data_IF_860835413870
#
_entry.id   IF_860835413870
#
_cell.length_a   1.000
_cell.length_b   1.000
_cell.length_c   1.000
_cell.angle_alpha   90.00
_cell.angle_beta   90.00
_cell.angle_gamma   90.00
#
_symmetry.space_group_name_H-M   'P 1'
#
loop_
_entity.id
_entity.type
_entity.pdbx_description
1 polymer ?
#
# COMPACT_ATOMS: atom_id res chain seq x y z
N UNK A 1 -65.92 32.14 -20.07
CA UNK A 1 -64.44 32.27 -19.77
C UNK A 1 -63.47 30.75 -19.36
N UNK A 2 -63.42 30.65 -19.36
CA UNK A 2 -62.69 29.13 -19.97
C UNK A 2 -60.77 29.19 -19.37
N UNK A 3 -60.34 29.33 -17.58
CA UNK A 3 -59.29 29.28 -17.34
C UNK A 3 -58.77 27.76 -17.38
N UNK A 4 -57.93 27.40 -18.61
CA UNK A 4 -56.96 26.32 -18.87
C UNK A 4 -56.03 26.39 -17.52
N UNK A 5 -56.07 25.35 -16.93
CA UNK A 5 -54.80 25.64 -16.32
C UNK A 5 -54.00 24.77 -16.52
N UNK A 6 -52.74 24.66 -17.27
CA UNK A 6 -51.92 24.06 -17.84
C UNK A 6 -50.96 23.65 -16.51
N UNK A 7 -51.08 22.28 -15.58
CA UNK A 7 -49.98 22.30 -14.63
C UNK A 7 -48.55 22.04 -15.30
N UNK A 8 -47.55 22.88 -14.66
CA UNK A 8 -46.57 21.90 -15.66
C UNK A 8 -46.01 20.90 -15.01
N UNK A 9 -45.80 20.30 -15.86
CA UNK A 9 -44.57 18.64 -15.62
C UNK A 9 -43.47 19.13 -15.19
N UNK A 10 -43.30 19.44 -14.22
CA UNK A 10 -42.11 19.36 -13.71
C UNK A 10 -41.07 17.65 -13.52
N UNK A 11 -40.45 17.58 -14.74
CA UNK A 11 -40.18 16.29 -15.03
C UNK A 11 -39.08 16.38 -14.09
N UNK A 12 -38.73 16.03 -12.65
CA UNK A 12 -37.37 15.97 -12.57
C UNK A 12 -36.68 14.81 -12.91
N UNK A 13 -36.02 14.81 -13.54
CA UNK A 13 -35.10 13.56 -14.11
C UNK A 13 -34.00 14.02 -12.61
N UNK A 14 -34.64 12.47 -11.62
CA UNK A 14 -33.21 12.41 -11.04
C UNK A 14 -32.28 12.06 -11.64
N UNK A 15 -31.17 12.15 -11.95
CA UNK A 15 -30.08 11.88 -12.64
C UNK A 15 -29.65 10.83 -11.10
N UNK A 16 -29.83 10.33 -10.80
CA UNK A 16 -29.07 9.21 -9.88
C UNK A 16 -27.24 9.05 -10.67
N UNK A 17 -26.23 10.47 -10.60
CA UNK A 17 -25.03 10.33 -10.65
C UNK A 17 -24.31 8.82 -10.04
N UNK A 18 -24.59 7.75 -10.41
CA UNK A 18 -24.08 7.01 -9.26
C UNK A 18 -22.63 7.22 -10.11
N UNK A 19 -21.87 8.17 -8.90
CA UNK A 19 -20.41 8.01 -9.21
C UNK A 19 -19.78 6.43 -8.18
N UNK A 20 -20.34 5.50 -9.64
CA UNK A 20 -19.35 4.34 -8.75
C UNK A 20 -18.14 5.12 -9.37
N UNK A 21 -17.21 5.80 -8.42
CA UNK A 21 -15.89 5.57 -8.19
C UNK A 21 -15.39 4.10 -8.65
N UNK A 22 -14.40 3.68 -9.65
CA UNK A 22 -14.34 2.44 -9.01
C UNK A 22 -13.72 2.69 -7.98
N UNK A 23 -14.41 1.02 -7.27
CA UNK A 23 -13.16 0.57 -6.30
C UNK A 23 -12.25 0.32 -6.66
N UNK A 24 -11.18 1.03 -6.78
CA UNK A 24 -10.28 0.43 -7.37
C UNK A 24 -9.25 0.11 -6.46
N UNK A 25 -9.84 -1.22 -6.16
CA UNK A 25 -8.49 -2.10 -5.61
C UNK A 25 -7.50 -2.16 -5.64
N UNK A 26 -6.59 -0.94 -5.67
CA UNK A 26 -5.58 -0.70 -5.54
C UNK A 26 -4.81 -1.51 -4.21
N UNK A 27 -3.50 -2.50 -5.11
CA UNK A 27 -3.06 -3.00 -3.56
C UNK A 27 -2.40 -2.10 -2.60
N UNK A 28 -2.67 -2.44 -1.45
CA UNK A 28 -2.27 -1.64 -0.07
C UNK A 28 -0.84 -2.05 0.73
N UNK A 29 -0.62 -1.44 1.19
CA UNK A 29 -0.23 -2.26 2.73
C UNK A 29 -0.89 -2.51 3.38
N UNK A 30 -0.91 -3.40 3.80
CA UNK A 30 -1.81 -4.10 5.14
C UNK A 30 -1.45 -4.13 6.33
N UNK A 31 -0.27 -4.64 6.35
CA UNK A 31 0.72 -5.01 7.92
C UNK A 31 2.54 -4.89 7.30
N UNK A 32 2.83 -4.56 8.45
CA UNK A 32 4.24 -4.74 8.00
C UNK A 32 4.96 -4.74 9.56
N UNK A 33 6.10 -5.90 9.73
CA UNK A 33 6.95 -5.70 10.50
C UNK A 33 8.14 -5.62 10.32
N UNK A 34 8.82 -4.94 11.09
CA UNK A 34 8.73 -3.80 12.06
C UNK A 34 7.50 -2.85 11.67
N UNK A 35 6.42 -2.91 12.29
CA UNK A 35 4.91 -1.81 11.80
C UNK A 35 5.60 -0.50 11.54
N UNK A 36 5.01 0.49 10.46
CA UNK A 36 5.15 1.56 10.81
C UNK A 36 4.97 2.54 11.98
N UNK A 37 6.28 3.36 12.07
CA UNK A 37 6.30 4.74 13.18
C UNK A 37 6.59 3.63 13.93
N UNK A 38 6.75 2.61 14.36
CA UNK A 38 7.13 1.92 15.80
C UNK A 38 8.68 1.69 15.95
N UNK A 39 8.76 1.48 16.99
CA UNK A 39 9.74 1.11 17.89
C UNK A 39 10.26 0.06 18.05
N UNK A 40 11.47 -0.46 17.63
CA UNK A 40 11.46 -2.01 18.15
C UNK A 40 13.17 -1.86 18.64
N UNK A 41 13.04 -3.48 19.06
CA UNK A 41 14.32 -3.65 19.64
C UNK A 41 15.15 -4.81 18.59
N UNK A 42 16.50 -4.60 17.93
CA UNK A 42 17.03 -5.77 17.00
C UNK A 42 15.68 -6.39 16.07
N UNK A 43 15.76 -5.92 15.07
CA UNK A 43 14.62 -7.16 14.35
C UNK A 43 15.24 -7.13 13.29
N UNK A 44 15.22 -9.09 13.50
CA UNK A 44 15.88 -9.99 12.23
C UNK A 44 15.08 -10.04 11.25
N UNK A 45 13.96 -9.78 10.80
CA UNK A 45 13.11 -9.97 9.71
C UNK A 45 12.59 -8.56 9.30
N UNK A 46 12.01 -8.12 8.10
CA UNK A 46 11.28 -7.25 7.52
C UNK A 46 10.10 -8.49 6.85
N UNK A 47 8.89 -7.53 7.19
CA UNK A 47 7.36 -8.79 6.28
C UNK A 47 6.80 -7.29 5.94
N UNK A 48 6.06 -7.16 4.96
CA UNK A 48 5.10 -6.49 4.20
C UNK A 48 4.04 -7.16 3.84
N UNK A 49 3.11 -7.00 3.66
CA UNK A 49 1.93 -8.18 3.50
C UNK A 49 1.08 -6.62 2.90
N UNK A 50 0.49 -7.44 1.47
CA UNK A 50 -0.30 -6.12 0.89
C UNK A 50 -1.62 -7.08 0.59
N UNK A 51 -2.70 -6.17 -0.16
CA UNK A 51 -4.25 -6.28 0.31
C UNK A 51 -4.31 -7.39 -1.31
N UNK A 52 -3.40 -7.32 -2.13
CA UNK A 52 -3.82 -8.69 -3.09
C UNK A 52 -2.21 -8.76 -3.85
N UNK A 53 -2.13 -10.02 -4.45
CA UNK A 53 -1.52 -11.23 -4.93
C UNK A 53 0.21 -10.13 -5.41
N UNK A 54 0.82 -10.16 -5.18
CA UNK A 54 1.54 -9.98 -5.99
C UNK A 54 2.81 -10.39 -7.44
N UNK A 55 3.34 -9.70 -8.39
CA UNK A 55 4.09 -10.30 -9.32
C UNK A 55 5.69 -10.48 -8.58
N UNK A 56 6.33 -11.49 -8.28
CA UNK A 56 7.35 -11.67 -7.73
C UNK A 56 8.77 -10.88 -8.53
N UNK A 57 8.30 -10.97 -9.62
CA UNK A 57 9.60 -9.96 -10.02
C UNK A 57 9.81 -8.70 -10.50
N UNK A 58 8.65 -8.13 -9.96
CA UNK A 58 8.23 -6.64 -10.24
C UNK A 58 7.76 -5.97 -8.72
N UNK A 59 7.96 -6.90 -7.70
CA UNK A 59 8.00 -6.35 -6.39
C UNK A 59 8.75 -6.42 -5.45
N UNK A 60 8.82 -5.58 -4.51
CA UNK A 60 9.96 -5.48 -4.07
C UNK A 60 9.78 -4.58 -2.71
N UNK A 61 11.37 -4.20 -2.06
CA UNK A 61 11.19 -3.29 -1.09
C UNK A 61 13.25 -2.71 -0.62
N UNK A 62 13.18 -1.22 -0.24
CA UNK A 62 14.32 -1.24 -0.30
C UNK A 62 14.40 -0.77 1.38
N UNK A 63 15.43 -0.86 2.39
CA UNK A 63 15.77 0.21 3.41
C UNK A 63 16.89 0.60 3.37
N UNK A 64 16.68 2.08 4.03
CA UNK A 64 17.72 3.03 4.05
C UNK A 64 18.07 3.88 5.45
N UNK A 65 19.01 3.70 6.43
CA UNK A 65 19.07 4.14 7.26
C UNK A 65 19.12 5.66 7.35
N UNK A 66 18.68 6.75 8.33
CA UNK A 66 18.87 7.91 8.45
C UNK A 66 19.77 8.59 7.70
N UNK A 67 20.59 8.28 7.44
CA UNK A 67 21.45 8.88 6.38
C UNK A 67 21.38 8.67 4.89
N UNK A 68 20.20 8.15 4.18
CA UNK A 68 19.81 7.80 3.27
C UNK A 68 20.72 6.30 2.75
N UNK A 69 21.55 5.58 3.15
CA UNK A 69 22.38 4.70 2.93
C UNK A 69 21.66 3.47 2.77
N UNK A 70 21.91 2.75 1.95
CA UNK A 70 20.71 1.63 1.49
C UNK A 70 21.34 0.52 2.29
N UNK A 71 20.76 -0.48 2.83
CA UNK A 71 20.67 -1.84 3.45
C UNK A 71 20.33 -2.74 2.88
N UNK A 72 21.32 -3.36 2.85
CA UNK A 72 21.49 -4.74 2.00
C UNK A 72 20.36 -5.48 2.64
N UNK A 73 19.31 -6.12 1.92
CA UNK A 73 18.09 -6.70 2.36
C UNK A 73 17.94 -7.32 1.17
N UNK A 74 17.08 -9.00 0.90
CA UNK A 74 16.92 -9.49 -0.56
C UNK A 74 15.42 -9.94 -0.13
N UNK A 75 14.61 -8.62 -0.27
CA UNK A 75 12.92 -9.36 -0.52
C UNK A 75 12.50 -10.33 -1.52
N UNK A 76 12.10 -11.45 -0.35
CA UNK A 76 11.35 -12.45 -1.83
C UNK A 76 9.94 -12.72 -0.89
N UNK A 77 9.17 -13.50 -2.06
CA UNK A 77 7.86 -13.55 -2.01
C UNK A 77 7.61 -14.68 -0.96
N UNK A 78 6.64 -14.70 0.20
CA UNK A 78 5.74 -15.34 0.93
C UNK A 78 5.17 -16.46 -0.43
N UNK A 79 4.76 -17.78 0.12
CA UNK A 79 3.83 -18.86 -0.71
C UNK A 79 2.32 -18.07 -0.53
N UNK A 80 2.34 -17.09 -0.08
CA UNK A 80 0.86 -16.75 0.04
C UNK A 80 0.59 -15.61 -1.22
N UNK A 81 1.81 -14.97 -1.76
CA UNK A 81 1.41 -14.35 -3.07
C UNK A 81 1.25 -12.82 -2.54
N UNK A 82 1.04 -12.48 -1.30
CA UNK A 82 0.82 -11.35 -0.88
C UNK A 82 1.63 -10.82 -0.04
N UNK A 83 2.84 -11.53 0.59
CA UNK A 83 3.39 -10.88 1.86
C UNK A 83 5.24 -10.96 1.21
N UNK A 84 5.63 -9.92 0.97
CA UNK A 84 7.68 -10.12 1.29
C UNK A 84 7.66 -9.56 2.00
N UNK A 85 8.88 -10.81 2.23
CA UNK A 85 9.88 -10.84 3.76
C UNK A 85 11.87 -10.46 3.29
N UNK A 86 12.15 -10.50 4.30
CA UNK A 86 13.98 -10.16 3.93
C UNK A 86 14.11 -10.26 5.52
N UNK A 87 15.52 -11.19 5.28
CA UNK A 87 16.17 -11.36 6.50
C UNK A 87 16.94 -10.71 6.37
N UNK A 88 17.45 -10.07 7.51
CA UNK A 88 18.40 -8.83 8.10
C UNK A 88 20.02 -9.87 8.09
N UNK A 89 20.93 -9.28 7.19
CA UNK A 89 22.22 -10.18 7.59
C UNK A 89 22.88 -9.82 8.91
N UNK A 90 22.80 -8.59 8.92
CA UNK A 90 23.67 -8.02 10.43
C UNK A 90 22.24 -7.29 10.88
N UNK A 91 22.41 -7.04 12.30
CA UNK A 91 21.61 -5.82 13.03
C UNK A 91 22.06 -4.35 12.78
N UNK A 92 20.53 -4.24 12.92
CA UNK A 92 20.53 -2.92 12.70
C UNK A 92 20.83 -2.28 13.62
N UNK A 93 21.66 -0.76 13.75
CA UNK A 93 22.48 0.08 14.38
C UNK A 93 21.15 0.57 15.16
N UNK A 94 20.81 1.45 16.38
CA UNK A 94 20.41 2.59 16.57
C UNK A 94 20.12 3.17 15.82
N UNK A 95 19.01 3.70 15.53
CA UNK A 95 18.24 4.97 14.63
C UNK A 95 17.25 4.54 14.19
N UNK A 96 16.59 5.81 12.77
CA UNK A 96 15.77 5.38 12.40
C UNK A 96 15.73 5.08 11.28
N UNK A 97 14.99 4.28 10.47
CA UNK A 97 15.00 3.44 8.96
C UNK A 97 13.49 3.82 8.48
N UNK A 98 13.90 4.06 6.87
CA UNK A 98 12.76 3.98 5.74
C UNK A 98 12.67 2.86 4.65
N UNK A 99 11.64 2.04 4.88
CA UNK A 99 11.35 0.89 3.90
C UNK A 99 10.53 1.65 2.64
N UNK A 100 11.41 1.77 1.34
CA UNK A 100 10.41 1.90 0.21
C UNK A 100 10.07 0.58 -0.45
N UNK A 101 8.63 0.44 -0.78
CA UNK A 101 8.34 -0.70 -1.46
C UNK A 101 7.94 -0.27 -2.80
N UNK A 102 7.85 -1.43 -3.32
CA UNK A 102 7.13 -1.52 -4.86
C UNK A 102 6.84 -2.42 -5.26
N UNK A 103 5.30 -2.76 -5.65
CA UNK A 103 4.92 -3.75 -5.88
C UNK A 103 3.98 -3.47 -7.55
N UNK A 104 3.87 -4.65 -7.77
CA UNK A 104 2.94 -4.91 -9.54
C UNK A 104 2.46 -6.08 -8.77
N UNK A 105 0.57 -5.12 -9.06
CA UNK A 105 -0.10 -6.66 -8.40
C UNK A 105 -0.44 -7.57 -9.67
N UNK A 106 -1.53 -8.85 -9.47
CA UNK A 106 -1.64 -9.57 -10.94
C UNK A 106 -2.50 -9.14 -11.93
N UNK A 107 -3.03 -8.12 -11.54
CA UNK A 107 -4.11 -7.30 -12.35
C UNK A 107 -3.02 -6.32 -12.85
N UNK A 108 -1.82 -6.28 -13.00
CA UNK A 108 -1.11 -4.97 -14.27
C UNK A 108 -0.93 -3.63 -13.04
N UNK A 109 -1.87 -3.52 -12.26
CA UNK A 109 -1.44 -2.07 -11.36
C UNK A 109 -0.26 -2.24 -10.67
N UNK A 110 0.66 -1.35 -10.94
CA UNK A 110 2.50 -0.87 -10.25
C UNK A 110 1.66 0.61 -9.12
N UNK A 111 2.45 -0.26 -7.36
CA UNK A 111 2.11 0.86 -6.19
C UNK A 111 3.54 1.19 -5.71
N UNK A 112 3.52 2.15 -5.33
CA UNK A 112 4.83 2.36 -4.52
C UNK A 112 4.25 3.37 -3.34
N UNK A 113 5.35 3.02 -2.01
CA UNK A 113 5.23 3.52 -0.69
C UNK A 113 6.16 3.32 -0.16
N UNK A 114 5.92 4.22 1.22
CA UNK A 114 7.24 4.01 2.37
C UNK A 114 6.40 4.32 3.52
N UNK A 115 7.60 3.53 4.44
CA UNK A 115 6.97 4.29 5.91
C UNK A 115 8.91 3.91 6.71
N UNK A 116 8.23 4.52 8.00
CA UNK A 116 9.40 4.27 8.48
C UNK A 116 9.75 3.83 10.18
N UNK A 117 10.10 3.28 10.57
CA UNK A 117 10.50 2.89 11.93
C UNK A 117 12.07 3.00 12.43
N UNK A 118 11.71 2.73 13.89
CA UNK A 118 12.96 3.17 14.66
C UNK A 118 13.87 1.86 15.66
N UNK A 119 15.00 1.97 15.53
CA UNK A 119 15.60 0.82 16.11
C UNK A 119 16.25 1.38 17.47
N UNK A 120 15.51 0.90 18.74
CA UNK A 120 16.64 1.16 20.15
C UNK A 120 17.02 0.35 20.43
#
# INVERSE_FOLDING_TARGET
MRSFHLAPFVAVAAVAALAAGPAAAHARLVSATPAPDSTVTAPHTLSLTFSERMVPAFSGFDLVNAAGTGIDTHPSMAEDGVTLTATLAHPLATGVYRVNWHIASTDGHRMTGTYSFTVQ
#
